data_IF_008788020560
#
_entry.id   IF_008788020560
#
_cell.length_a   1.000
_cell.length_b   1.000
_cell.length_c   1.000
_cell.angle_alpha   90.00
_cell.angle_beta   90.00
_cell.angle_gamma   90.00
#
_symmetry.space_group_name_H-M   'P 1'
#
loop_
_entity.id
_entity.type
_entity.pdbx_description
1 polymer ?
#
# COMPACT_ATOMS: atom_id res chain seq x y z
N UNK A 1 21.04 29.38 -20.04
CA UNK A 1 21.01 28.25 -19.49
C UNK A 1 20.31 28.45 -17.87
N UNK A 2 18.74 28.20 -18.37
CA UNK A 2 17.68 28.15 -17.29
C UNK A 2 17.61 26.70 -16.49
N UNK A 3 17.97 27.13 -14.99
CA UNK A 3 17.38 26.49 -14.55
C UNK A 3 16.39 26.26 -13.86
N UNK A 4 14.57 25.17 -14.60
CA UNK A 4 13.46 24.77 -13.67
C UNK A 4 13.66 24.27 -12.49
N UNK A 5 13.32 24.41 -11.66
CA UNK A 5 13.41 24.04 -10.04
C UNK A 5 11.90 23.70 -10.17
N UNK A 6 11.47 22.48 -10.44
CA UNK A 6 10.13 21.91 -10.42
C UNK A 6 10.10 21.91 -8.76
N UNK A 7 9.36 22.60 -8.03
CA UNK A 7 8.87 22.30 -6.77
C UNK A 7 7.25 21.50 -6.86
N UNK A 8 7.14 20.59 -6.69
CA UNK A 8 6.04 20.18 -6.71
C UNK A 8 5.42 20.65 -5.25
N UNK A 9 4.43 20.99 -5.43
CA UNK A 9 4.32 21.33 -3.84
C UNK A 9 2.74 20.10 -3.83
N UNK A 10 2.68 19.07 -2.88
CA UNK A 10 2.02 18.60 -2.89
C UNK A 10 0.61 19.19 -2.01
N UNK A 11 -0.04 19.41 -2.92
CA UNK A 11 -1.69 20.17 -2.39
C UNK A 11 -2.91 19.18 -1.89
N UNK A 12 -2.30 19.05 -0.52
CA UNK A 12 -3.26 18.57 0.49
C UNK A 12 -4.67 18.86 -0.04
N UNK A 13 -5.39 18.33 -0.95
CA UNK A 13 -6.76 19.07 -1.15
C UNK A 13 -7.61 18.33 -0.08
N UNK A 14 -8.02 18.17 1.05
CA UNK A 14 -8.66 18.09 2.07
C UNK A 14 -10.03 18.70 1.74
N UNK A 15 -10.68 18.02 0.23
CA UNK A 15 -11.81 18.27 0.34
C UNK A 15 -12.65 17.98 1.25
N UNK A 16 -13.66 18.49 2.44
CA UNK A 16 -14.51 18.35 3.25
C UNK A 16 -15.73 18.84 1.54
N UNK A 17 -15.76 17.26 1.10
CA UNK A 17 -17.32 17.33 0.27
C UNK A 17 -18.56 17.23 0.90
N UNK A 18 -18.75 17.65 1.45
CA UNK A 18 -20.37 17.87 2.32
C UNK A 18 -21.07 17.66 1.32
N UNK A 19 -21.17 16.50 1.38
CA UNK A 19 -22.41 14.80 0.96
C UNK A 19 -23.45 15.27 1.40
N UNK A 20 -24.16 16.57 1.91
CA UNK A 20 -25.44 16.22 1.97
C UNK A 20 -26.35 16.20 0.85
N UNK A 21 -26.76 15.19 0.37
CA UNK A 21 -27.88 14.31 -0.71
C UNK A 21 -27.69 13.61 -1.43
N UNK A 22 -27.85 12.66 -0.67
CA UNK A 22 -28.17 11.07 -1.13
C UNK A 22 -29.15 10.06 -0.34
N UNK A 23 -29.79 10.73 0.26
CA UNK A 23 -30.85 9.82 1.02
C UNK A 23 -32.35 9.85 0.38
N UNK A 24 -32.35 9.48 -1.08
CA UNK A 24 -34.04 9.29 -0.84
C UNK A 24 -33.63 7.95 -2.48
N UNK A 25 -34.00 6.68 -2.05
CA UNK A 25 -34.71 5.78 -2.42
C UNK A 25 -35.21 4.37 -2.44
N UNK A 26 -36.39 4.13 -1.95
CA UNK A 26 -37.15 3.44 -1.48
C UNK A 26 -37.04 2.11 -1.95
N UNK A 27 -36.60 1.56 -0.71
CA UNK A 27 -36.68 0.02 -0.91
C UNK A 27 -36.89 -0.30 0.88
N UNK A 28 -38.40 -0.96 0.66
CA UNK A 28 -39.48 -1.05 1.26
C UNK A 28 -39.46 -2.65 1.92
N UNK A 29 -39.12 -3.15 2.84
CA UNK A 29 -39.69 -4.20 3.70
C UNK A 29 -38.66 -5.34 3.84
N UNK A 30 -37.83 -4.97 5.05
CA UNK A 30 -37.54 -5.28 6.07
C UNK A 30 -37.24 -5.12 7.63
N UNK A 31 -37.93 -5.45 8.36
CA UNK A 31 -38.61 -4.36 9.41
C UNK A 31 -38.36 -4.66 10.64
N UNK A 32 -36.48 -5.28 10.45
CA UNK A 32 -36.08 -5.91 11.41
C UNK A 32 -34.66 -4.98 11.77
N UNK A 33 -34.10 -4.58 10.49
CA UNK A 33 -32.54 -3.86 10.94
C UNK A 33 -32.55 -2.59 10.26
N UNK A 34 -33.53 -1.58 9.89
CA UNK A 34 -33.60 -0.43 8.84
C UNK A 34 -33.61 0.45 10.53
N UNK A 35 -33.95 0.23 11.46
CA UNK A 35 -34.33 1.30 12.81
C UNK A 35 -32.55 1.85 13.23
N UNK A 36 -32.25 0.69 12.99
CA UNK A 36 -30.36 0.55 13.89
C UNK A 36 -29.36 1.13 12.82
N UNK A 37 -29.67 1.40 11.64
CA UNK A 37 -28.88 2.31 10.45
C UNK A 37 -29.38 3.26 10.24
N UNK A 38 -30.70 3.48 10.26
CA UNK A 38 -31.12 5.30 10.28
C UNK A 38 -30.15 6.26 10.98
N UNK A 39 -29.52 6.01 12.20
CA UNK A 39 -28.74 7.20 12.74
C UNK A 39 -27.50 6.48 13.23
N UNK A 40 -26.64 5.42 12.50
CA UNK A 40 -25.21 5.32 11.97
C UNK A 40 -24.69 6.49 10.80
N UNK A 41 -23.91 7.01 11.28
CA UNK A 41 -23.04 8.12 10.37
C UNK A 41 -22.70 6.79 9.22
N UNK A 42 -22.93 7.62 7.63
CA UNK A 42 -22.21 6.60 6.82
C UNK A 42 -20.81 6.53 6.66
N UNK A 43 -19.99 7.31 7.47
CA UNK A 43 -18.46 8.13 7.19
C UNK A 43 -17.71 6.83 8.25
N UNK A 44 -16.65 6.20 8.00
CA UNK A 44 -15.75 5.85 8.94
C UNK A 44 -14.52 6.53 8.47
N UNK A 45 -13.90 7.07 9.16
CA UNK A 45 -12.32 7.62 9.47
C UNK A 45 -11.42 6.14 10.52
N UNK A 46 -10.61 5.42 9.55
CA UNK A 46 -9.21 4.60 10.42
C UNK A 46 -7.81 5.17 10.54
N UNK A 47 -7.10 5.19 11.37
CA UNK A 47 -5.79 5.11 11.11
C UNK A 47 -5.22 3.45 12.17
N UNK A 48 -4.19 3.15 10.94
CA UNK A 48 -4.16 1.87 11.27
C UNK A 48 -2.17 1.82 11.20
N UNK A 49 -1.76 0.73 12.11
CA UNK A 49 0.08 0.75 11.68
C UNK A 49 0.51 -0.83 11.78
N UNK A 50 1.47 -0.99 11.63
CA UNK A 50 2.03 -2.85 11.30
C UNK A 50 2.95 -3.19 10.64
N UNK A 51 2.89 -4.79 10.60
CA UNK A 51 3.98 -4.96 9.75
C UNK A 51 4.05 -5.31 8.09
N UNK A 52 4.78 -5.30 7.68
CA UNK A 52 5.33 -5.80 6.32
C UNK A 52 5.93 -6.97 5.73
N UNK A 53 5.42 -7.93 4.95
CA UNK A 53 6.09 -9.11 4.44
C UNK A 53 5.95 -8.92 3.51
N UNK A 54 7.30 -8.90 2.82
CA UNK A 54 7.61 -8.15 1.00
C UNK A 54 7.95 -9.51 0.86
N UNK A 55 7.21 -9.19 -0.67
CA UNK A 55 7.67 -10.92 -1.79
C UNK A 55 7.97 -10.10 -2.64
N UNK A 56 9.19 -9.71 -3.28
CA UNK A 56 9.75 -8.81 -4.11
C UNK A 56 10.77 -10.23 -5.15
N UNK A 57 10.05 -10.56 -6.59
CA UNK A 57 10.40 -11.51 -7.25
C UNK A 57 11.25 -10.39 -8.39
N UNK A 58 12.12 -10.51 -8.75
CA UNK A 58 12.32 -9.86 -10.16
C UNK A 58 12.91 -10.68 -11.07
N UNK A 59 12.34 -10.01 -12.48
CA UNK A 59 12.16 -10.68 -13.80
C UNK A 59 12.98 -10.08 -14.82
N UNK A 60 13.67 -10.46 -15.85
CA UNK A 60 14.37 -10.06 -17.07
C UNK A 60 15.61 -8.94 -16.49
N UNK A 61 16.39 -9.81 -15.60
CA UNK A 61 18.18 -9.52 -15.91
C UNK A 61 18.40 -9.40 -17.25
N UNK A 62 18.88 -8.34 -17.98
CA UNK A 62 19.72 -8.83 -19.52
C UNK A 62 20.81 -10.04 -18.82
N UNK A 63 21.15 -10.45 -19.79
CA UNK A 63 22.23 -11.26 -19.74
C UNK A 63 23.58 -11.09 -19.15
N UNK A 64 23.95 -11.20 -17.61
CA UNK A 64 25.71 -10.51 -17.15
C UNK A 64 25.96 -11.59 -18.63
N UNK A 65 27.65 -10.67 -18.38
CA UNK A 65 28.73 -11.62 -19.24
C UNK A 65 29.26 -12.47 -18.77
N UNK A 66 28.81 -12.88 -17.37
CA UNK A 66 28.82 -14.39 -17.03
C UNK A 66 27.39 -15.06 -17.18
N UNK A 67 27.59 -16.84 -17.72
CA UNK A 67 26.96 -17.84 -18.52
C UNK A 67 25.38 -18.25 -17.26
N UNK A 68 25.19 -17.58 -16.23
CA UNK A 68 23.94 -17.71 -15.39
C UNK A 68 22.83 -16.65 -15.32
N UNK A 69 21.87 -16.69 -15.57
CA UNK A 69 21.28 -15.90 -14.96
C UNK A 69 21.10 -15.59 -13.70
N UNK A 70 21.29 -14.36 -13.42
CA UNK A 70 21.43 -13.67 -12.05
C UNK A 70 19.70 -13.94 -11.48
N UNK A 71 19.47 -14.85 -10.94
CA UNK A 71 18.07 -14.87 -10.30
C UNK A 71 18.49 -14.10 -8.59
N UNK A 72 17.63 -12.90 -8.54
CA UNK A 72 18.00 -12.68 -7.46
C UNK A 72 16.43 -12.53 -6.46
N UNK A 73 16.60 -13.22 -5.58
CA UNK A 73 15.41 -14.08 -5.23
C UNK A 73 14.52 -12.91 -4.17
N UNK A 74 14.22 -13.09 -3.44
CA UNK A 74 13.82 -11.74 -2.99
C UNK A 74 14.66 -10.84 -2.06
N UNK A 75 14.16 -9.51 -2.98
CA UNK A 75 15.43 -8.54 -2.55
C UNK A 75 15.32 -7.41 -1.25
N UNK A 76 14.09 -7.64 -0.84
CA UNK A 76 13.72 -6.58 0.46
C UNK A 76 12.98 -7.41 1.53
N UNK A 77 12.95 -7.07 2.85
CA UNK A 77 13.14 -7.60 4.24
C UNK A 77 11.70 -7.14 4.18
N UNK A 78 11.24 -7.45 5.65
CA UNK A 78 10.09 -7.47 6.32
C UNK A 78 10.43 -5.60 6.71
N UNK A 79 9.07 -5.37 6.66
CA UNK A 79 8.66 -3.24 6.68
C UNK A 79 8.01 -3.40 7.81
N UNK A 80 7.69 -1.94 8.33
CA UNK A 80 6.47 -1.42 8.99
C UNK A 80 5.96 -0.11 7.84
N UNK A 81 4.74 -0.08 8.51
CA UNK A 81 3.98 1.22 8.16
C UNK A 81 2.84 1.57 8.72
N UNK A 82 2.07 2.75 8.04
CA UNK A 82 0.90 2.62 8.63
C UNK A 82 0.17 3.71 7.41
N UNK A 83 -1.32 3.42 8.03
CA UNK A 83 -2.28 3.89 6.72
C UNK A 83 -3.17 4.94 7.70
N UNK A 84 -3.51 6.08 6.82
CA UNK A 84 -4.69 6.29 7.55
C UNK A 84 -6.10 6.27 6.25
N UNK A 85 -7.46 6.01 6.18
CA UNK A 85 -8.30 5.67 5.34
C UNK A 85 -9.73 6.45 5.75
N UNK A 86 -10.59 6.73 5.10
CA UNK A 86 -11.96 7.12 5.21
C UNK A 86 -13.06 5.99 4.51
N UNK A 87 -13.57 5.18 4.90
CA UNK A 87 -14.87 4.73 4.41
C UNK A 87 -16.24 4.79 4.37
N UNK A 88 -16.52 5.01 3.09
CA UNK A 88 -18.15 5.61 2.95
C UNK A 88 -19.04 4.82 2.79
N UNK A 89 -19.78 4.04 3.53
CA UNK A 89 -20.89 3.02 3.41
C UNK A 89 -21.90 3.77 2.27
N UNK A 90 -22.53 3.07 1.14
CA UNK A 90 -23.40 3.08 0.70
C UNK A 90 -24.89 2.68 0.73
N UNK A 91 -24.39 1.57 1.37
CA UNK A 91 -25.36 0.55 2.22
C UNK A 91 -25.01 -0.16 3.21
N UNK A 92 -25.90 -0.94 4.17
CA UNK A 92 -25.46 -1.66 5.67
C UNK A 92 -24.20 -2.30 5.17
N UNK A 93 -24.04 -3.37 4.07
CA UNK A 93 -22.66 -4.35 3.66
C UNK A 93 -22.07 -4.11 2.89
N UNK A 94 -22.17 -2.30 2.15
CA UNK A 94 -21.29 -1.95 1.25
C UNK A 94 -20.39 -0.44 1.12
N UNK A 95 -19.39 -0.68 1.16
CA UNK A 95 -18.58 0.63 1.62
C UNK A 95 -17.82 1.35 0.33
N UNK A 96 -17.03 1.85 0.04
CA UNK A 96 -16.02 2.27 -0.21
C UNK A 96 -14.62 3.14 0.51
N UNK A 97 -13.85 2.57 0.73
CA UNK A 97 -12.70 2.93 1.31
C UNK A 97 -11.61 3.97 0.20
N UNK A 98 -11.21 5.09 0.84
CA UNK A 98 -9.96 5.70 0.38
C UNK A 98 -8.97 5.68 1.16
N UNK A 99 -7.55 5.13 1.07
CA UNK A 99 -6.55 5.07 2.32
C UNK A 99 -4.97 5.39 1.44
N UNK A 100 -4.74 6.02 2.22
CA UNK A 100 -3.52 6.76 2.12
C UNK A 100 -2.04 6.00 3.05
N UNK A 101 -1.33 5.54 2.50
CA UNK A 101 -0.60 4.64 3.40
C UNK A 101 1.21 5.28 3.25
N UNK A 102 1.93 5.04 4.68
CA UNK A 102 3.49 5.15 4.54
C UNK A 102 4.16 4.30 4.93
N UNK A 103 5.24 3.53 4.00
CA UNK A 103 5.60 2.23 4.35
C UNK A 103 7.12 2.36 4.40
N UNK A 104 7.87 1.83 5.40
CA UNK A 104 9.66 1.14 5.01
C UNK A 104 9.73 0.22 5.35
N UNK A 105 10.26 -0.19 3.70
CA UNK A 105 11.01 -1.33 3.27
C UNK A 105 12.25 -1.70 3.79
N UNK A 106 12.71 -2.50 3.94
CA UNK A 106 14.31 -2.57 4.16
C UNK A 106 15.06 -3.83 2.97
N UNK A 107 15.79 -3.53 1.76
CA UNK A 107 16.62 -3.88 1.39
C UNK A 107 17.65 -4.97 1.66
N UNK A 108 17.64 -6.38 1.21
CA UNK A 108 18.53 -7.65 1.91
C UNK A 108 20.16 -6.95 0.69
N UNK A 109 20.84 -6.79 1.96
CA UNK A 109 22.65 -6.36 1.21
C UNK A 109 22.96 -7.24 0.73
N UNK A 110 22.33 -8.81 0.81
CA UNK A 110 23.39 -9.56 0.25
C UNK A 110 23.22 -9.52 -1.32
N UNK A 111 21.59 -9.32 -1.42
CA UNK A 111 20.59 -9.15 -2.95
C UNK A 111 21.45 -8.02 -3.36
N UNK A 112 21.85 -6.45 -3.25
CA UNK A 112 22.62 -5.77 -3.35
C UNK A 112 23.87 -6.05 -3.94
N UNK A 113 24.67 -7.00 -3.38
CA UNK A 113 26.11 -7.12 -3.17
C UNK A 113 26.02 -8.01 -4.68
N UNK A 114 25.18 -8.96 -4.69
CA UNK A 114 25.17 -9.97 -5.57
C UNK A 114 24.92 -9.15 -7.27
N UNK A 115 23.96 -7.79 -7.31
CA UNK A 115 23.72 -7.29 -8.35
C UNK A 115 25.42 -6.34 -8.58
N UNK A 116 25.50 -5.97 -7.79
CA UNK A 116 27.05 -5.17 -8.07
C UNK A 116 28.24 -6.38 -8.41
N UNK A 117 28.29 -7.18 -7.82
CA UNK A 117 29.33 -8.29 -8.32
C UNK A 117 29.01 -8.84 -9.90
N UNK A 118 27.79 -9.42 -9.93
CA UNK A 118 27.19 -9.59 -11.44
C UNK A 118 27.52 -8.65 -12.70
N UNK A 119 27.26 -7.78 -12.01
CA UNK A 119 27.44 -6.59 -13.40
C UNK A 119 28.72 -5.38 -13.28
N UNK A 120 29.65 -6.19 -12.95
CA UNK A 120 30.85 -5.35 -12.76
C UNK A 120 31.31 -4.56 -11.99
N UNK A 121 30.15 -4.09 -10.84
CA UNK A 121 30.42 -3.20 -9.52
C UNK A 121 31.43 -3.88 -8.56
N UNK A 122 31.35 -3.04 -7.71
CA UNK A 122 32.65 -3.35 -6.60
C UNK A 122 31.30 -3.68 -5.49
N UNK A 123 31.22 -4.73 -4.67
CA UNK A 123 30.15 -5.56 -3.90
C UNK A 123 30.95 -4.64 -2.66
N UNK A 124 32.35 -4.15 -2.06
CA UNK A 124 32.51 -2.95 -1.18
C UNK A 124 31.85 -1.94 -1.19
N UNK A 125 31.65 -1.28 -2.41
CA UNK A 125 30.68 0.14 -3.13
C UNK A 125 29.34 0.23 -2.46
N UNK A 126 28.42 -0.87 -2.59
CA UNK A 126 27.86 -1.29 -1.56
C UNK A 126 27.14 -0.12 -0.41
N UNK A 127 27.22 0.40 -0.53
CA UNK A 127 27.05 1.29 0.95
C UNK A 127 26.15 0.60 2.44
N UNK A 128 26.44 1.41 3.43
CA UNK A 128 25.17 1.36 4.49
C UNK A 128 23.52 1.04 4.18
N UNK A 129 23.06 0.02 3.85
CA UNK A 129 21.59 -0.31 4.03
C UNK A 129 20.69 1.10 3.61
N UNK A 130 19.87 1.65 2.66
CA UNK A 130 19.01 2.54 2.76
C UNK A 130 17.58 1.99 2.41
N UNK A 131 16.78 2.49 3.30
CA UNK A 131 15.73 1.94 3.35
C UNK A 131 14.47 2.41 1.86
N UNK A 132 13.78 1.81 1.75
CA UNK A 132 12.97 2.07 0.37
C UNK A 132 11.72 1.84 0.83
N UNK A 133 11.42 3.84 0.89
CA UNK A 133 9.89 4.32 0.98
C UNK A 133 8.56 3.82 0.18
N UNK A 134 7.95 3.51 0.36
CA UNK A 134 6.32 3.31 -0.32
C UNK A 134 5.20 4.02 0.15
N UNK A 135 4.46 5.11 -0.47
CA UNK A 135 3.22 5.68 -0.45
C UNK A 135 2.29 5.43 -1.03
N UNK A 136 1.94 4.13 -0.83
CA UNK A 136 0.33 3.43 -1.36
C UNK A 136 -1.04 4.79 -1.03
N UNK A 137 -1.52 5.15 -2.39
CA UNK A 137 -2.96 5.39 -2.44
C UNK A 137 -3.66 4.26 -2.77
N UNK A 138 -4.57 3.84 -2.29
CA UNK A 138 -5.83 2.83 -2.12
C UNK A 138 -7.17 3.21 -2.11
N UNK A 139 -8.02 2.51 -3.63
CA UNK A 139 -9.20 2.90 -3.54
C UNK A 139 -9.70 1.12 -3.43
N UNK A 140 -10.66 0.84 -2.75
CA UNK A 140 -11.30 -0.68 -2.51
C UNK A 140 -12.72 -0.70 -2.10
N UNK A 141 -13.22 -1.10 -2.94
CA UNK A 141 -14.67 -1.80 -2.50
C UNK A 141 -14.75 -2.55 -1.55
N UNK A 142 -15.60 -2.37 -0.49
CA UNK A 142 -15.74 -3.76 0.69
C UNK A 142 -17.24 -4.03 0.55
N UNK A 143 -17.13 -5.64 1.01
CA UNK A 143 -18.33 -5.98 1.41
C UNK A 143 -18.48 -6.22 3.12
N UNK A 144 -18.79 -5.68 3.76
CA UNK A 144 -19.16 -6.01 5.24
C UNK A 144 -20.18 -7.22 5.58
N UNK A 145 -19.54 -8.28 5.92
CA UNK A 145 -20.39 -9.54 6.50
C UNK A 145 -21.01 -9.39 7.34
N UNK A 146 -22.38 -9.60 7.59
CA UNK A 146 -23.90 -8.59 7.96
C UNK A 146 -23.12 -8.60 9.52
N UNK A 147 -23.80 -7.52 9.79
CA UNK A 147 -23.56 -6.82 11.59
C UNK A 147 -23.78 -8.04 12.50
N UNK A 148 -22.69 -8.52 13.02
CA UNK A 148 -22.82 -9.96 14.39
C UNK A 148 -22.71 -8.73 15.47
N UNK A 149 -23.89 -7.68 15.79
CA UNK A 149 -23.42 -6.87 16.91
C UNK A 149 -22.16 -6.00 16.89
N UNK A 150 -21.33 -6.08 17.74
CA UNK A 150 -20.33 -5.11 17.76
C UNK A 150 -18.95 -5.96 16.82
N UNK A 151 -19.22 -7.08 16.07
CA UNK A 151 -17.77 -7.27 15.35
C UNK A 151 -18.43 -7.46 13.54
N UNK A 152 -17.20 -6.90 13.14
CA UNK A 152 -17.61 -6.76 11.57
C UNK A 152 -16.53 -7.11 10.44
N UNK A 153 -17.33 -7.90 9.96
CA UNK A 153 -15.92 -8.89 9.06
C UNK A 153 -16.21 -8.14 8.16
N UNK A 154 -15.05 -7.86 7.27
CA UNK A 154 -15.28 -7.31 5.74
C UNK A 154 -13.91 -8.00 4.83
N UNK A 155 -14.29 -7.77 3.52
CA UNK A 155 -13.43 -8.22 2.75
C UNK A 155 -14.10 -7.13 1.09
N UNK A 156 -12.46 -6.89 0.71
CA UNK A 156 -12.54 -5.96 -0.18
C UNK A 156 -11.38 -6.11 -1.48
N UNK A 157 -12.01 -5.69 -2.59
CA UNK A 157 -10.79 -5.39 -3.70
C UNK A 157 -10.55 -4.21 -3.94
N UNK A 158 -9.67 -3.67 -4.86
CA UNK A 158 -9.17 -2.34 -5.27
C UNK A 158 -8.55 -2.36 -6.09
N UNK A 159 -7.51 -1.08 -6.29
CA UNK A 159 -6.50 -0.47 -6.93
C UNK A 159 -6.01 0.41 -6.07
N UNK A 160 -4.64 -0.17 -6.11
CA UNK A 160 -3.69 1.01 -5.71
C UNK A 160 -2.40 1.58 -6.44
N UNK A 161 -2.12 2.95 -6.47
CA UNK A 161 -0.75 3.55 -6.92
C UNK A 161 0.10 3.34 -5.61
N UNK A 162 1.93 3.37 -6.03
CA UNK A 162 2.45 3.87 -4.80
C UNK A 162 3.20 4.64 -5.73
N UNK A 163 3.88 5.88 -4.86
CA UNK A 163 5.48 6.51 -5.18
C UNK A 163 5.96 6.12 -4.11
N UNK A 164 7.18 5.34 -4.84
CA UNK A 164 8.14 4.99 -4.33
C UNK A 164 9.45 5.74 -4.44
N UNK A 165 10.12 5.71 -3.21
CA UNK A 165 11.54 6.34 -3.39
C UNK A 165 12.77 5.47 -2.51
N UNK A 166 13.97 5.64 -3.15
CA UNK A 166 14.82 5.16 -2.00
C UNK A 166 16.42 5.67 -1.87
N UNK A 167 16.56 6.71 -0.54
CA UNK A 167 18.04 7.27 -0.80
C UNK A 167 19.25 5.73 -0.92
N UNK A 168 19.16 5.23 -1.61
CA UNK A 168 20.14 4.34 -1.89
C UNK A 168 20.76 5.14 -3.57
N UNK A 169 22.57 5.16 -3.68
CA UNK A 169 23.15 5.38 -4.72
C UNK A 169 23.13 4.79 -5.28
N UNK A 170 22.97 5.21 -6.36
CA UNK A 170 23.49 3.90 -7.69
C UNK A 170 22.07 2.75 -8.09
N UNK A 171 20.72 2.70 -7.06
CA UNK A 171 19.71 2.17 -6.99
C UNK A 171 18.29 3.18 -6.78
N UNK A 172 17.32 3.01 -8.03
CA UNK A 172 16.63 3.77 -8.02
C UNK A 172 15.18 3.03 -8.02
N UNK A 173 14.49 3.64 -7.60
CA UNK A 173 12.80 2.34 -7.71
C UNK A 173 11.94 3.44 -8.46
N UNK A 174 11.06 2.93 -9.26
CA UNK A 174 9.98 3.56 -10.32
C UNK A 174 8.97 3.99 -9.72
N UNK A 175 7.96 4.51 -9.63
CA UNK A 175 6.36 4.37 -9.12
C UNK A 175 5.94 3.09 -9.89
N UNK A 176 5.05 2.54 -8.93
CA UNK A 176 3.87 1.05 -9.86
C UNK A 176 2.61 1.38 -9.17
N UNK A 177 2.09 0.58 -9.52
CA UNK A 177 0.34 0.25 -9.16
C UNK A 177 0.04 -1.11 -9.43
N UNK A 178 -1.11 -1.03 -9.10
CA UNK A 178 -1.67 -2.31 -8.84
C UNK A 178 -3.10 -2.89 -8.75
N UNK A 179 -3.61 -4.20 -8.67
CA UNK A 179 -4.55 -4.66 -7.48
C UNK A 179 -4.05 -4.54 -6.29
N UNK A 180 -5.12 -4.66 -5.00
CA UNK A 180 -4.89 -4.94 -4.12
C UNK A 180 -6.45 -5.72 -3.53
N UNK A 181 -6.08 -6.97 -2.57
CA UNK A 181 -7.20 -7.33 -1.98
C UNK A 181 -6.93 -6.82 0.13
N UNK A 182 -8.15 -6.84 0.77
CA UNK A 182 -8.02 -6.46 1.32
C UNK A 182 -9.07 -7.48 1.88
N UNK A 183 -8.28 -8.07 3.09
CA UNK A 183 -9.51 -8.55 4.68
C UNK A 183 -9.55 -7.83 5.80
N UNK A 184 -10.41 -8.24 6.81
CA UNK A 184 -10.09 -7.00 7.85
C UNK A 184 -11.50 -7.56 9.57
N UNK A 185 -11.30 -6.72 10.10
CA UNK A 185 -12.65 -6.85 11.03
C UNK A 185 -12.79 -5.56 11.61
N UNK A 186 -14.31 -4.73 11.82
CA UNK A 186 -14.14 -3.74 12.63
C UNK A 186 -14.48 -4.27 14.03
N UNK A 187 -14.19 -3.79 15.58
CA UNK A 187 -15.11 -4.07 16.51
C UNK A 187 -15.19 -2.95 17.08
N UNK A 188 -16.51 -2.79 17.00
CA UNK A 188 -17.29 -1.53 17.75
C UNK A 188 -16.93 -1.41 19.33
N UNK A 189 -16.70 -0.74 19.86
CA UNK A 189 -16.87 -0.45 21.14
C UNK A 189 -18.10 0.73 21.37
N UNK A 190 -18.23 1.39 22.36
CA UNK A 190 -19.54 2.30 22.90
C UNK A 190 -18.78 3.49 22.32
N UNK A 191 -19.52 4.52 21.89
CA UNK A 191 -19.44 6.08 21.24
C UNK A 191 -18.88 5.95 19.94
N UNK A 192 -18.97 5.43 19.02
CA UNK A 192 -19.00 5.16 17.52
C UNK A 192 -17.45 5.21 17.61
N UNK A 193 -16.34 4.47 18.65
CA UNK A 193 -15.26 4.09 18.13
C UNK A 193 -14.72 2.20 17.83
N UNK A 194 -13.98 2.44 17.14
CA UNK A 194 -14.04 0.83 16.55
C UNK A 194 -12.48 0.36 16.73
N UNK A 195 -12.08 -0.64 17.17
CA UNK A 195 -10.46 -1.66 16.39
C UNK A 195 -10.73 -2.02 15.41
N UNK A 196 -10.24 -1.82 14.41
CA UNK A 196 -10.13 -2.49 13.36
C UNK A 196 -8.52 -3.34 13.33
N UNK A 197 -8.74 -4.50 12.57
CA UNK A 197 -7.39 -5.51 12.45
C UNK A 197 -7.90 -5.88 11.05
N UNK A 198 -7.04 -5.49 9.98
CA UNK A 198 -6.86 -5.37 8.34
C UNK A 198 -5.68 -5.94 8.08
N UNK A 199 -5.58 -6.69 6.92
CA UNK A 199 -4.74 -7.67 6.05
C UNK A 199 -5.11 -6.93 4.80
N UNK A 200 -3.92 -5.92 4.42
CA UNK A 200 -3.89 -6.00 2.69
C UNK A 200 -2.76 -6.42 2.10
N UNK A 201 -3.11 -7.24 0.72
CA UNK A 201 -2.07 -8.26 -0.37
C UNK A 201 -1.93 -7.38 -1.45
N UNK A 202 -1.01 -6.61 -1.25
CA UNK A 202 -0.67 -5.72 -2.88
C UNK A 202 -0.44 -6.49 -3.79
N UNK A 203 -0.32 -6.19 -5.20
CA UNK A 203 0.14 -6.47 -5.91
C UNK A 203 0.83 -5.18 -6.66
N UNK A 204 1.96 -5.00 -6.88
CA UNK A 204 2.79 -3.93 -7.56
C UNK A 204 3.47 -4.17 -8.37
N UNK A 205 3.62 -3.80 -9.83
CA UNK A 205 4.68 -4.13 -10.65
C UNK A 205 5.41 -2.54 -10.47
N UNK A 206 6.52 -2.79 -10.77
CA UNK A 206 7.50 -1.78 -10.68
C UNK A 206 8.95 -1.52 -11.65
N UNK A 207 9.40 -0.83 -11.73
CA UNK A 207 10.99 -0.97 -12.30
C UNK A 207 12.21 -0.83 -11.38
N UNK A 208 12.81 -1.30 -11.09
CA UNK A 208 14.34 -1.23 -10.63
C UNK A 208 15.39 -0.73 -11.11
N UNK A 209 15.72 0.34 -11.51
CA UNK A 209 17.14 0.81 -12.03
C UNK A 209 18.52 1.14 -11.18
N UNK A 210 19.34 -0.08 -11.67
CA UNK A 210 20.76 0.19 -11.30
C UNK A 210 21.39 0.96 -12.40
N UNK A 211 22.61 1.93 -11.28
CA UNK A 211 23.31 2.58 -11.82
C UNK A 211 24.67 2.59 -10.76
N UNK A 212 25.73 3.33 -11.53
CA UNK A 212 26.90 3.87 -11.06
C UNK A 212 26.86 4.50 -9.61
N UNK A 213 27.63 4.09 -8.73
CA UNK A 213 28.59 2.98 -8.32
C UNK A 213 28.09 1.77 -8.29
N UNK A 214 27.15 1.19 -8.36
CA UNK A 214 26.67 0.34 -7.76
C UNK A 214 27.05 -1.16 -9.07
N UNK A 215 26.78 -0.65 -10.26
CA UNK A 215 26.96 -1.46 -11.65
C UNK A 215 27.78 -0.28 -12.57
N UNK A 216 28.76 -1.12 -13.38
CA UNK A 216 29.89 -0.55 -14.40
C UNK A 216 28.80 0.38 -15.35
N UNK A 217 27.67 -0.84 -16.21
CA UNK A 217 26.48 -0.43 -16.74
C UNK A 217 25.45 -0.36 -16.18
N UNK A 218 24.24 0.74 -16.83
CA UNK A 218 23.33 0.85 -16.58
C UNK A 218 22.34 -0.22 -16.53
N UNK A 219 21.24 -0.89 -15.57
CA UNK A 219 20.50 -1.94 -15.88
C UNK A 219 18.88 -1.77 -15.25
N UNK A 220 18.51 -1.89 -15.79
CA UNK A 220 16.86 -1.62 -15.42
C UNK A 220 16.14 -3.65 -15.37
N UNK A 221 15.26 -3.87 -14.06
CA UNK A 221 15.20 -4.62 -13.74
C UNK A 221 13.52 -4.73 -13.73
N UNK A 222 12.56 -5.40 -14.07
CA UNK A 222 11.14 -5.38 -14.00
C UNK A 222 11.22 -6.15 -12.81
N UNK A 223 10.36 -5.78 -11.41
CA UNK A 223 10.36 -6.40 -10.28
C UNK A 223 8.53 -6.20 -10.20
N UNK A 224 8.27 -7.71 -9.82
CA UNK A 224 6.84 -7.73 -9.01
C UNK A 224 6.88 -7.85 -7.86
N UNK A 225 6.46 -6.66 -7.19
CA UNK A 225 6.27 -6.71 -5.39
C UNK A 225 4.84 -7.07 -5.05
N UNK A 226 5.01 -7.90 -4.03
CA UNK A 226 3.73 -8.20 -3.27
C UNK A 226 3.65 -8.02 -1.64
N UNK A 227 3.90 -6.78 -1.72
CA UNK A 227 3.97 -6.74 -0.04
C UNK A 227 2.56 -7.21 0.37
N UNK A 228 2.40 -7.95 1.63
CA UNK A 228 1.48 -8.53 2.37
C UNK A 228 1.31 -7.43 3.27
N UNK A 229 1.05 -6.70 4.35
CA UNK A 229 0.45 -5.54 5.49
C UNK A 229 -0.32 -6.20 6.38
N UNK A 230 -0.20 -6.66 7.67
CA UNK A 230 -1.02 -6.30 9.08
C UNK A 230 -1.05 -5.68 9.54
N UNK A 231 -2.24 -5.38 9.74
CA UNK A 231 -2.12 -4.35 10.50
C UNK A 231 -3.49 -3.96 11.50
N UNK A 232 -3.35 -3.08 12.76
CA UNK A 232 -4.34 -2.82 13.62
C UNK A 232 -4.23 -1.46 13.65
N UNK A 233 -5.67 -0.97 14.23
CA UNK A 233 -5.68 0.28 13.98
C UNK A 233 -6.78 0.51 14.87
N UNK A 234 -7.39 2.17 15.26
CA UNK A 234 -8.39 2.40 15.57
C UNK A 234 -9.45 3.12 14.73
N UNK A 235 -10.65 3.36 15.17
CA UNK A 235 -11.39 3.95 14.25
C UNK A 235 -12.70 4.63 14.81
N UNK A 236 -13.23 5.73 14.01
CA UNK A 236 -14.79 6.65 14.36
C UNK A 236 -14.78 6.65 13.38
N UNK A 237 -16.72 6.52 13.95
CA UNK A 237 -17.90 6.64 12.82
C UNK A 237 -18.60 8.31 12.89
N UNK A 238 -18.66 8.78 12.18
CA UNK A 238 -19.13 9.92 11.83
C UNK A 238 -20.84 10.20 10.80
#
# INVERSE_FOLDING_TARGET
>A
MIKVTKKFGILLLVSCVSISSFANSDLTNNDYDADYYENEGNLVFKIRGGGIKSSAKQKGFPKATAASPVSIGNFVENGYGFDASTSIFFASNVAAELSLGFNVLRPKNNSLKNVAYNYGGNPADVGKRKDIYMIPLTVTGQYHIAPFGAIRPYVGVGYHGAYMFSKSKGCTVKNGHGAVLQIGVDLYAKDDTLINLDVKQYFLNTEVNYKTPLVKKSVSSKVKFNPLMIAIGVGFRF
#
